data_IF_393608897285
#
_entry.id   IF_393608897285
#
_cell.length_a   1.000
_cell.length_b   1.000
_cell.length_c   1.000
_cell.angle_alpha   90.00
_cell.angle_beta   90.00
_cell.angle_gamma   90.00
#
_symmetry.space_group_name_H-M   'P 1'
#
loop_
_entity.id
_entity.type
_entity.pdbx_description
1 polymer ?
#
# COMPACT_ATOMS: atom_id res chain seq x y z
N UNK A 1 -1.11 -58.91 86.48
CA UNK A 1 -0.58 -59.24 85.15
C UNK A 1 -1.98 -59.12 83.90
N UNK A 2 -1.34 -58.52 83.24
CA UNK A 2 -1.83 -58.72 81.46
C UNK A 2 -2.84 -58.26 81.09
N UNK A 3 -3.14 -57.28 80.74
CA UNK A 3 -2.76 -56.08 79.29
C UNK A 3 -4.33 -56.08 78.95
N UNK A 4 -4.54 -55.10 78.80
CA UNK A 4 -5.73 -54.85 77.77
C UNK A 4 -5.00 -54.04 76.57
N UNK A 5 -6.42 -54.38 75.32
CA UNK A 5 -6.17 -53.93 73.91
C UNK A 5 -6.29 -52.87 73.86
N UNK A 6 -5.70 -51.78 73.12
CA UNK A 6 -6.63 -50.43 72.75
C UNK A 6 -6.68 -50.38 71.53
N UNK A 7 -8.02 -49.94 71.36
CA UNK A 7 -8.54 -49.21 69.78
C UNK A 7 -7.86 -48.54 69.22
N UNK A 8 -7.66 -48.79 67.77
CA UNK A 8 -6.83 -47.90 67.15
C UNK A 8 -7.72 -46.82 66.47
N UNK A 9 -7.94 -45.58 66.62
CA UNK A 9 -8.52 -44.36 66.27
C UNK A 9 -7.57 -43.78 65.12
N UNK A 10 -8.44 -44.02 63.65
CA UNK A 10 -8.00 -43.78 62.27
C UNK A 10 -7.93 -42.12 62.21
N UNK A 11 -6.64 -41.76 61.73
CA UNK A 11 -6.27 -40.26 61.77
C UNK A 11 -6.67 -40.34 60.09
N UNK A 12 -7.26 -39.77 60.08
CA UNK A 12 -7.60 -38.54 57.93
C UNK A 12 -6.81 -38.08 57.64
N UNK A 13 -6.00 -38.32 57.18
CA UNK A 13 -4.90 -37.29 56.28
C UNK A 13 -5.42 -36.58 54.81
N UNK A 14 -5.90 -35.21 55.00
CA UNK A 14 -6.76 -34.43 53.85
C UNK A 14 -5.21 -34.47 53.68
N UNK A 15 -5.02 -34.75 51.95
CA UNK A 15 -4.25 -34.39 50.89
C UNK A 15 -5.09 -33.45 50.29
N UNK A 16 -4.09 -32.42 50.58
CA UNK A 16 -4.91 -31.00 49.68
C UNK A 16 -4.30 -30.97 48.01
N UNK A 17 -4.74 -31.17 47.22
CA UNK A 17 -4.80 -31.41 45.61
C UNK A 17 -4.40 -29.80 45.21
N UNK A 18 -3.16 -29.54 45.39
CA UNK A 18 -2.97 -28.50 44.66
C UNK A 18 -3.11 -28.61 42.96
N UNK A 19 -4.61 -27.95 42.73
CA UNK A 19 -4.50 -27.91 41.13
C UNK A 19 -3.72 -26.93 40.30
N UNK A 20 -2.42 -26.89 40.10
CA UNK A 20 -1.76 -26.16 39.14
C UNK A 20 -2.70 -25.62 37.94
N UNK A 21 -3.11 -24.80 37.68
CA UNK A 21 -4.12 -24.16 36.65
C UNK A 21 -2.62 -23.87 36.32
N UNK A 22 -2.21 -24.54 34.78
CA UNK A 22 -1.14 -24.12 33.76
C UNK A 22 -2.17 -23.17 33.41
N UNK A 23 -1.87 -21.77 33.51
CA UNK A 23 -2.14 -20.34 32.65
C UNK A 23 -1.44 -21.03 31.19
N UNK A 24 -2.39 -21.31 30.12
CA UNK A 24 -1.79 -21.64 28.26
C UNK A 24 -1.44 -20.41 28.19
N UNK A 25 0.39 -20.09 28.47
CA UNK A 25 0.94 -18.87 27.56
C UNK A 25 -0.18 -18.76 26.29
N UNK A 26 -0.52 -17.06 26.15
CA UNK A 26 -1.29 -16.39 25.34
C UNK A 26 -0.80 -17.13 23.79
N UNK A 27 -1.35 -17.72 23.10
CA UNK A 27 -0.92 -18.51 21.61
C UNK A 27 -0.18 -17.15 21.26
N UNK A 28 0.73 -17.54 21.02
CA UNK A 28 1.98 -16.62 20.56
C UNK A 28 1.38 -15.52 18.95
N UNK A 29 1.74 -14.52 19.48
CA UNK A 29 1.20 -13.09 18.88
C UNK A 29 2.54 -13.30 17.97
N UNK A 30 1.84 -13.67 16.65
CA UNK A 30 2.93 -14.05 15.25
C UNK A 30 3.74 -12.77 15.49
N UNK A 31 4.60 -13.32 15.09
CA UNK A 31 5.91 -11.95 14.64
C UNK A 31 5.38 -11.60 13.56
N UNK A 32 4.90 -10.57 13.42
CA UNK A 32 5.01 -9.57 12.16
C UNK A 32 6.04 -9.75 11.38
N UNK A 33 6.00 -10.61 9.77
CA UNK A 33 6.82 -10.68 8.83
C UNK A 33 6.94 -10.40 7.90
N UNK A 34 6.19 -9.36 8.07
CA UNK A 34 5.38 -8.64 6.38
C UNK A 34 5.01 -9.92 5.40
N UNK A 35 4.35 -10.65 5.70
CA UNK A 35 3.24 -11.81 4.89
C UNK A 35 3.18 -11.45 3.82
N UNK A 36 2.40 -10.50 3.82
CA UNK A 36 1.27 -9.89 2.84
C UNK A 36 1.51 -9.06 2.41
N UNK A 37 2.34 -7.73 2.57
CA UNK A 37 3.15 -6.81 1.80
C UNK A 37 4.42 -7.82 1.14
N UNK A 38 5.15 -9.12 1.72
CA UNK A 38 5.69 -9.42 0.41
C UNK A 38 5.12 -10.00 -0.78
N UNK A 39 3.84 -10.77 -0.12
CA UNK A 39 3.27 -11.33 -1.51
C UNK A 39 2.73 -10.25 -2.42
N UNK A 40 1.93 -9.17 -2.02
CA UNK A 40 1.87 -8.33 -2.62
C UNK A 40 2.70 -7.67 -3.15
N UNK A 41 3.45 -7.17 -3.20
CA UNK A 41 5.20 -6.77 -3.42
C UNK A 41 5.24 -7.19 -4.93
N UNK A 42 5.33 -8.65 -4.29
CA UNK A 42 6.07 -9.58 -5.20
C UNK A 42 5.49 -9.85 -6.42
N UNK A 43 4.14 -9.32 -6.27
CA UNK A 43 2.88 -9.31 -7.39
C UNK A 43 2.65 -8.27 -8.29
N UNK A 44 3.03 -7.22 -7.44
CA UNK A 44 3.84 -5.79 -8.17
C UNK A 44 4.54 -5.29 -9.07
N UNK A 45 5.80 -6.24 -8.89
CA UNK A 45 7.11 -6.48 -9.77
C UNK A 45 6.83 -6.87 -10.98
N UNK A 46 5.51 -7.49 -12.07
CA UNK A 46 4.79 -8.25 -12.74
C UNK A 46 4.50 -6.79 -13.62
N UNK A 47 3.38 -6.40 -12.84
CA UNK A 47 2.63 -5.08 -13.66
C UNK A 47 4.16 -3.82 -13.75
N UNK A 48 5.01 -3.74 -12.92
CA UNK A 48 6.13 -2.69 -12.89
C UNK A 48 7.07 -3.01 -14.39
N UNK A 49 6.78 -4.75 -14.72
CA UNK A 49 7.99 -5.12 -15.76
C UNK A 49 7.17 -4.65 -17.04
N UNK A 50 5.74 -5.04 -17.12
CA UNK A 50 5.12 -4.66 -18.36
C UNK A 50 5.09 -2.75 -17.99
N UNK A 51 4.58 -2.11 -17.47
CA UNK A 51 5.03 -0.56 -17.24
C UNK A 51 6.05 0.33 -17.82
N UNK A 52 7.26 -0.80 -17.42
CA UNK A 52 8.55 0.18 -18.06
C UNK A 52 8.89 -0.17 -19.34
N UNK A 53 8.50 -1.37 -19.73
CA UNK A 53 7.76 -1.54 -21.01
C UNK A 53 6.86 -0.69 -22.25
N UNK A 54 5.85 -0.42 -21.39
CA UNK A 54 4.99 0.43 -21.92
C UNK A 54 5.59 1.86 -22.10
N UNK A 55 6.31 2.51 -21.28
CA UNK A 55 7.09 3.73 -21.33
C UNK A 55 8.00 3.93 -22.30
N UNK A 56 8.74 2.85 -22.11
CA UNK A 56 9.94 2.87 -23.02
C UNK A 56 9.46 2.93 -24.19
N UNK A 57 8.81 2.36 -24.74
CA UNK A 57 7.81 2.26 -26.05
C UNK A 57 7.38 3.60 -26.30
N UNK A 58 6.94 3.82 -26.04
CA UNK A 58 6.37 5.34 -25.58
C UNK A 58 7.24 6.75 -26.00
N UNK A 59 8.20 6.56 -24.75
CA UNK A 59 9.62 7.43 -24.87
C UNK A 59 10.49 7.48 -25.63
N UNK A 60 10.45 6.25 -26.58
CA UNK A 60 11.77 6.37 -27.85
C UNK A 60 10.67 6.85 -29.01
N UNK A 61 9.21 5.94 -29.10
CA UNK A 61 8.03 6.86 -30.18
C UNK A 61 7.98 8.29 -30.45
N UNK A 62 8.35 9.11 -29.17
CA UNK A 62 8.36 10.65 -28.99
C UNK A 62 6.93 11.08 -28.86
N UNK A 63 6.09 9.71 -27.99
CA UNK A 63 4.38 9.69 -27.60
C UNK A 63 4.37 10.51 -26.81
N UNK A 64 3.86 11.41 -25.88
CA UNK A 64 4.01 12.23 -24.68
C UNK A 64 5.17 12.14 -24.09
N UNK A 65 6.33 12.34 -24.11
CA UNK A 65 7.48 12.15 -24.15
C UNK A 65 7.85 12.31 -22.78
N UNK A 66 7.22 13.85 -22.01
CA UNK A 66 7.48 14.33 -20.22
C UNK A 66 6.51 13.28 -19.51
N UNK A 67 5.27 12.54 -20.04
CA UNK A 67 4.35 11.47 -19.13
C UNK A 67 5.38 10.43 -19.08
N UNK A 68 5.50 9.74 -20.53
CA UNK A 68 6.46 8.50 -20.79
C UNK A 68 7.40 8.57 -20.01
N UNK A 69 8.20 9.74 -19.98
CA UNK A 69 9.20 9.92 -18.88
C UNK A 69 9.34 9.64 -17.58
N UNK A 70 7.98 10.59 -17.02
CA UNK A 70 7.53 10.37 -15.56
C UNK A 70 7.26 9.02 -15.23
N UNK A 71 6.69 8.33 -15.81
CA UNK A 71 6.18 6.60 -15.68
C UNK A 71 7.35 6.23 -15.71
N UNK A 72 8.30 6.01 -16.64
CA UNK A 72 9.31 5.21 -16.40
C UNK A 72 10.27 5.45 -14.92
N UNK A 73 10.46 6.70 -14.96
CA UNK A 73 11.09 7.11 -13.72
C UNK A 73 10.72 6.42 -12.39
N UNK A 74 9.12 6.96 -12.11
CA UNK A 74 8.37 6.05 -11.15
C UNK A 74 8.47 4.72 -11.06
N UNK A 75 8.38 4.00 -12.08
CA UNK A 75 8.13 2.20 -12.36
C UNK A 75 9.70 1.56 -12.19
N UNK A 76 10.90 2.52 -12.75
CA UNK A 76 11.84 1.80 -12.46
C UNK A 76 12.25 1.89 -10.27
N UNK A 77 12.10 3.01 -9.95
CA UNK A 77 12.56 3.74 -9.01
C UNK A 77 11.66 2.45 -7.98
N UNK A 78 10.47 2.06 -8.21
CA UNK A 78 9.77 1.29 -7.65
C UNK A 78 9.60 0.26 -7.53
N UNK A 79 10.21 -0.42 -8.76
CA UNK A 79 11.04 -1.55 -8.92
C UNK A 79 12.01 -2.34 -8.13
N UNK A 80 13.51 -0.86 -8.32
CA UNK A 80 14.33 -1.19 -7.57
C UNK A 80 14.31 -1.07 -5.90
N UNK A 81 13.20 0.08 -5.39
CA UNK A 81 13.07 -0.30 -3.87
C UNK A 81 12.10 -1.76 -3.68
N UNK A 82 10.96 -1.70 -4.34
CA UNK A 82 10.44 -3.36 -3.81
C UNK A 82 11.36 -4.29 -3.95
N UNK A 83 12.32 -4.63 -4.44
CA UNK A 83 13.39 -5.56 -5.46
C UNK A 83 14.49 -5.93 -3.79
N UNK A 84 15.13 -4.55 -3.68
CA UNK A 84 15.62 -4.24 -2.48
C UNK A 84 14.87 -4.61 -1.08
N UNK A 85 13.97 -3.78 -0.97
CA UNK A 85 12.95 -4.48 0.49
C UNK A 85 12.83 -6.30 0.28
N UNK A 86 12.37 -6.62 -0.87
CA UNK A 86 12.21 -8.17 -0.32
C UNK A 86 13.52 -9.03 -0.53
N UNK A 87 14.36 -8.15 -0.47
CA UNK A 87 16.16 -9.28 -0.94
C UNK A 87 16.16 -8.93 1.30
N UNK A 88 16.38 -7.58 1.44
CA UNK A 88 16.68 -6.86 2.85
C UNK A 88 15.64 -7.18 3.87
N UNK A 89 14.68 -6.81 3.97
CA UNK A 89 13.79 -6.42 4.25
C UNK A 89 13.87 -4.50 3.90
N UNK A 90 12.68 -4.26 4.37
CA UNK A 90 12.05 -2.56 4.30
C UNK A 90 11.11 -2.09 5.37
N UNK A 91 11.40 -1.49 6.01
CA UNK A 91 10.50 -0.88 6.97
C UNK A 91 9.57 0.02 6.64
N UNK A 92 9.91 0.53 5.46
CA UNK A 92 9.08 1.73 4.62
C UNK A 92 8.14 0.51 3.69
N UNK A 93 8.73 -0.26 3.76
CA UNK A 93 7.01 -0.94 2.91
C UNK A 93 6.58 -2.45 3.59
N UNK A 94 6.48 -2.14 4.91
CA UNK A 94 6.26 -3.59 6.15
C UNK A 94 6.61 -4.71 5.57
N UNK A 95 8.00 -4.81 5.20
CA UNK A 95 8.96 -5.93 5.40
C UNK A 95 10.21 -5.78 6.25
N UNK A 96 9.84 -6.31 7.56
CA UNK A 96 10.66 -6.38 8.97
C UNK A 96 11.70 -6.45 8.64
N UNK A 97 12.23 -7.86 8.10
CA UNK A 97 13.30 -8.58 8.16
C UNK A 97 13.82 -8.94 7.26
N UNK A 98 14.98 -8.84 6.79
CA UNK A 98 15.63 -10.15 5.73
C UNK A 98 14.98 -11.27 4.74
N UNK A 99 14.74 -11.24 3.61
CA UNK A 99 14.30 -12.65 3.35
C UNK A 99 15.11 -14.00 4.12
N UNK A 100 14.15 -15.27 4.58
CA UNK A 100 14.97 -15.76 5.05
C UNK A 100 15.01 -17.39 4.46
N UNK A 101 14.01 -17.31 3.22
CA UNK A 101 13.87 -18.86 2.29
C UNK A 101 14.37 -19.00 1.19
N UNK A 102 15.44 -20.00 1.32
CA UNK A 102 16.49 -20.16 0.42
C UNK A 102 15.80 -20.42 -1.22
N UNK A 103 14.48 -20.59 -1.44
CA UNK A 103 13.74 -20.61 -2.73
C UNK A 103 13.58 -19.59 -3.02
N UNK A 104 13.09 -18.64 -2.01
CA UNK A 104 13.04 -16.74 -2.21
C UNK A 104 13.93 -16.06 -2.78
N UNK A 105 15.00 -16.64 -2.23
CA UNK A 105 16.14 -15.85 -2.00
C UNK A 105 16.76 -16.46 -3.78
N UNK A 106 16.78 -17.23 -4.03
CA UNK A 106 17.35 -17.88 -5.61
C UNK A 106 16.41 -16.81 -6.46
N UNK A 107 15.17 -17.35 -6.31
CA UNK A 107 13.92 -16.31 -7.78
C UNK A 107 14.01 -14.88 -7.67
N UNK A 108 14.41 -14.43 -6.20
CA UNK A 108 14.66 -12.78 -6.09
C UNK A 108 15.88 -12.71 -6.99
N UNK A 109 17.47 -13.28 -6.38
CA UNK A 109 18.59 -13.21 -7.42
C UNK A 109 18.18 -13.15 -8.86
N UNK A 110 17.50 -14.20 -9.45
CA UNK A 110 16.97 -14.45 -11.23
C UNK A 110 16.36 -13.33 -11.74
N UNK A 111 15.62 -12.79 -10.85
CA UNK A 111 14.90 -10.90 -11.09
C UNK A 111 16.20 -9.91 -11.13
N UNK A 112 16.59 -10.43 -9.93
CA UNK A 112 17.84 -8.96 -9.98
C UNK A 112 18.53 -9.28 -11.26
N UNK A 113 18.98 -10.49 -11.73
CA UNK A 113 20.20 -10.64 -12.60
C UNK A 113 19.66 -10.10 -13.74
N UNK A 114 18.54 -10.73 -13.72
CA UNK A 114 17.39 -9.62 -15.48
C UNK A 114 17.36 -8.76 -15.19
N UNK A 115 16.98 -7.50 -14.08
CA UNK A 115 16.77 -5.95 -13.99
C UNK A 115 17.73 -6.02 -14.58
N UNK A 116 18.86 -6.00 -13.51
CA UNK A 116 20.26 -4.71 -13.89
C UNK A 116 19.93 -4.38 -15.25
N UNK A 117 20.21 -5.14 -16.14
CA UNK A 117 20.53 -4.88 -17.33
C UNK A 117 19.37 -3.80 -18.00
N UNK A 118 18.01 -3.66 -17.56
CA UNK A 118 16.78 -3.13 -17.86
C UNK A 118 16.65 -1.86 -16.87
N UNK A 119 17.36 -1.72 -16.17
CA UNK A 119 17.11 -0.66 -15.00
C UNK A 119 18.18 0.43 -15.72
N UNK A 120 19.61 -0.04 -16.11
CA UNK A 120 20.46 0.71 -16.49
C UNK A 120 20.03 1.27 -18.02
N UNK A 121 19.69 0.74 -18.61
CA UNK A 121 18.49 1.04 -19.99
C UNK A 121 17.67 2.20 -20.20
N UNK A 122 16.43 2.00 -18.95
CA UNK A 122 15.69 2.47 -18.67
C UNK A 122 16.47 4.21 -18.35
N UNK A 123 17.46 3.98 -17.27
CA UNK A 123 18.04 5.11 -16.85
C UNK A 123 18.69 6.38 -17.51
N UNK A 124 19.26 5.19 -19.09
CA UNK A 124 19.79 5.98 -19.82
C UNK A 124 18.92 6.50 -20.51
N UNK A 125 17.38 5.92 -21.11
CA UNK A 125 16.78 6.44 -21.27
C UNK A 125 15.93 8.19 -20.80
N UNK A 126 15.88 8.17 -19.79
CA UNK A 126 15.54 8.91 -18.72
C UNK A 126 16.56 10.32 -18.23
N UNK A 127 17.68 10.30 -18.65
CA UNK A 127 19.11 10.86 -18.39
C UNK A 127 18.92 11.84 -19.75
N UNK A 128 18.53 10.71 -21.29
CA UNK A 128 19.30 11.32 -22.42
C UNK A 128 20.33 11.21 -22.60
N UNK A 129 21.08 9.98 -22.25
CA UNK A 129 22.28 9.41 -22.59
C UNK A 129 22.36 8.01 -23.28
N UNK A 130 21.08 7.53 -23.94
CA UNK A 130 20.90 6.66 -24.49
C UNK A 130 20.89 6.50 -26.24
N UNK A 131 22.04 5.47 -26.71
CA UNK A 131 22.27 5.15 -27.45
C UNK A 131 21.21 4.53 -28.88
N UNK A 132 20.29 5.23 -28.12
CA UNK A 132 18.96 4.45 -29.28
C UNK A 132 18.85 3.00 -29.16
N UNK A 133 19.40 2.32 -27.89
CA UNK A 133 19.08 0.93 -28.01
C UNK A 133 18.49 0.43 -26.77
N UNK A 134 18.21 1.80 -25.98
CA UNK A 134 16.95 1.15 -24.55
C UNK A 134 15.85 0.90 -24.80
N UNK A 135 14.94 1.00 -25.35
CA UNK A 135 14.06 0.53 -25.89
C UNK A 135 14.41 -0.81 -26.21
N UNK A 136 14.61 -1.00 -26.99
CA UNK A 136 15.30 -2.47 -27.77
C UNK A 136 15.20 -3.57 -26.73
N UNK A 137 16.30 -3.27 -25.69
CA UNK A 137 16.72 -3.83 -24.78
C UNK A 137 15.65 -4.18 -23.76
N UNK A 138 14.93 -3.35 -23.63
CA UNK A 138 13.67 -3.11 -22.63
C UNK A 138 12.92 -4.43 -23.18
N UNK A 139 12.60 -4.15 -23.98
CA UNK A 139 11.93 -4.97 -25.41
C UNK A 139 12.54 -6.51 -25.51
N UNK A 140 13.37 -6.95 -25.40
CA UNK A 140 13.69 -8.34 -25.34
C UNK A 140 14.13 -8.92 -24.37
N UNK A 141 14.52 -8.28 -23.35
CA UNK A 141 14.18 -8.75 -22.21
C UNK A 141 13.02 -8.94 -21.05
N UNK A 142 11.82 -8.66 -21.57
CA UNK A 142 10.26 -8.26 -21.28
C UNK A 142 10.21 -9.61 -21.00
N UNK A 143 9.88 -10.87 -21.89
CA UNK A 143 9.61 -12.03 -21.79
C UNK A 143 10.03 -12.56 -20.56
N UNK A 144 10.95 -12.64 -20.22
CA UNK A 144 12.09 -13.54 -19.49
C UNK A 144 11.75 -12.45 -17.78
N UNK A 145 12.00 -11.31 -18.22
CA UNK A 145 11.95 -10.85 -16.98
C UNK A 145 10.80 -11.19 -16.13
N UNK A 146 9.68 -10.95 -16.89
CA UNK A 146 8.04 -11.24 -16.58
C UNK A 146 7.79 -12.73 -16.38
N UNK A 147 8.62 -13.52 -17.08
CA UNK A 147 8.48 -14.97 -16.43
C UNK A 147 9.49 -14.84 -14.97
N UNK A 148 10.34 -14.63 -14.66
CA UNK A 148 10.94 -14.09 -13.40
C UNK A 148 10.64 -13.71 -12.03
N UNK A 149 9.63 -12.65 -12.52
CA UNK A 149 8.68 -11.98 -11.51
C UNK A 149 7.02 -12.73 -11.58
N UNK A 150 6.77 -13.49 -12.05
CA UNK A 150 5.82 -14.52 -12.03
C UNK A 150 6.24 -15.70 -11.22
N UNK A 151 7.71 -16.74 -10.99
CA UNK A 151 8.07 -17.81 -10.34
C UNK A 151 8.33 -16.49 -8.93
N UNK A 152 9.06 -15.59 -8.86
CA UNK A 152 9.05 -14.77 -7.62
C UNK A 152 7.70 -14.84 -6.65
N UNK A 153 6.64 -14.03 -7.45
CA UNK A 153 5.23 -13.99 -7.00
C UNK A 153 4.78 -15.70 -6.67
N UNK A 154 4.94 -16.30 -7.17
CA UNK A 154 4.40 -17.60 -7.02
C UNK A 154 5.48 -18.27 -5.69
N UNK A 155 6.97 -18.21 -5.53
CA UNK A 155 7.34 -18.87 -4.63
C UNK A 155 7.03 -18.45 -3.23
N UNK A 156 6.85 -17.18 -3.39
CA UNK A 156 6.33 -15.89 -2.29
C UNK A 156 5.49 -16.45 -1.94
N UNK A 157 4.16 -16.54 -2.30
CA UNK A 157 2.58 -16.65 -1.98
C UNK A 157 3.06 -18.08 -1.63
N UNK A 158 3.42 -19.39 -2.35
CA UNK A 158 3.72 -20.50 -1.44
C UNK A 158 4.32 -21.06 0.26
N UNK A 159 5.08 -19.33 0.46
CA UNK A 159 6.08 -19.11 1.25
C UNK A 159 5.16 -18.77 2.45
N UNK A 160 4.67 -17.24 2.00
CA UNK A 160 4.10 -16.52 3.27
C UNK A 160 2.15 -16.41 2.59
N UNK A 161 2.07 -16.91 2.53
CA UNK A 161 0.21 -17.00 2.58
C UNK A 161 -0.23 -18.19 3.62
N UNK A 162 -1.14 -17.92 4.20
CA UNK A 162 -1.44 -18.41 5.24
C UNK A 162 -3.20 -19.45 4.93
N UNK A 163 -3.12 -20.52 4.54
CA UNK A 163 -4.36 -20.93 4.06
C UNK A 163 -5.86 -20.72 4.78
N UNK A 164 -5.17 -20.52 6.24
CA UNK A 164 -6.84 -20.50 6.93
C UNK A 164 -7.06 -19.50 6.92
N UNK A 165 -6.72 -17.74 6.45
CA UNK A 165 -6.58 -16.57 6.19
C UNK A 165 -7.71 -16.34 5.25
N UNK A 166 -7.97 -17.21 3.82
CA UNK A 166 -8.34 -16.56 2.99
C UNK A 166 -9.11 -17.91 2.91
N UNK A 167 -10.27 -18.07 1.96
CA UNK A 167 -11.26 -18.99 1.25
C UNK A 167 -10.73 -18.99 -0.10
N UNK A 168 -10.55 -20.42 -0.20
CA UNK A 168 -10.09 -20.69 -1.26
C UNK A 168 -10.58 -20.39 -2.72
N UNK A 169 -11.87 -19.74 -2.91
CA UNK A 169 -12.90 -18.87 -3.61
C UNK A 169 -12.39 -17.48 -3.56
N UNK A 170 -12.12 -16.99 -2.76
CA UNK A 170 -11.49 -15.48 -2.39
C UNK A 170 -9.78 -15.30 -2.79
N UNK A 171 -9.00 -16.53 -2.41
CA UNK A 171 -7.78 -16.51 -2.67
C UNK A 171 -7.52 -16.75 -4.36
N UNK A 172 -8.65 -17.28 -5.10
CA UNK A 172 -8.91 -17.04 -6.94
C UNK A 172 -9.15 -15.72 -6.99
N UNK A 173 -10.49 -14.99 -6.73
CA UNK A 173 -10.59 -13.78 -7.39
C UNK A 173 -9.64 -12.95 -6.87
N UNK A 174 -8.22 -12.70 -5.73
CA UNK A 174 -7.25 -12.24 -5.85
C UNK A 174 -6.07 -12.03 -6.15
N UNK A 175 -6.26 -13.80 -7.09
CA UNK A 175 -5.17 -13.92 -8.03
C UNK A 175 -5.59 -13.18 -9.39
N UNK A 176 -6.87 -13.61 -9.85
CA UNK A 176 -7.61 -13.19 -10.82
C UNK A 176 -7.14 -11.23 -11.36
N UNK A 177 -7.83 -10.52 -10.14
CA UNK A 177 -7.40 -9.25 -9.76
C UNK A 177 -6.28 -8.86 -9.77
N UNK A 178 -5.45 -9.46 -9.55
CA UNK A 178 -3.70 -9.38 -9.33
C UNK A 178 -3.13 -9.63 -10.93
N UNK A 179 -3.80 -10.35 -11.48
CA UNK A 179 -3.68 -10.35 -12.70
C UNK A 179 -4.03 -9.15 -13.53
N UNK A 180 -5.12 -8.73 -13.42
CA UNK A 180 -5.81 -8.00 -14.59
C UNK A 180 -4.32 -6.09 -13.96
N UNK A 181 -4.46 -6.28 -13.46
CA UNK A 181 -3.33 -4.93 -13.39
C UNK A 181 -2.03 -4.94 -14.22
N UNK A 182 -1.27 -6.52 -14.10
CA UNK A 182 -0.28 -6.66 -15.17
C UNK A 182 -1.10 -6.77 -17.00
N UNK A 183 -2.20 -7.33 -17.25
CA UNK A 183 -2.99 -6.27 -18.11
C UNK A 183 -2.99 -5.69 -19.00
N UNK A 184 -3.54 -4.97 -17.89
CA UNK A 184 -3.70 -3.29 -18.45
C UNK A 184 -2.37 -2.93 -18.86
N UNK A 185 -1.09 -2.79 -18.73
CA UNK A 185 0.14 -2.04 -18.96
C UNK A 185 0.49 -3.34 -20.05
N UNK A 186 -0.13 -4.58 -20.19
CA UNK A 186 0.65 -5.33 -21.23
C UNK A 186 0.15 -4.56 -22.44
N UNK A 187 -1.60 -4.78 -22.73
CA UNK A 187 -2.35 -4.44 -23.78
C UNK A 187 -1.74 -2.70 -24.14
N UNK A 188 -1.20 -1.76 -23.23
CA UNK A 188 -0.72 -0.76 -23.51
C UNK A 188 0.49 -0.74 -24.15
N UNK A 189 1.46 -1.70 -23.51
CA UNK A 189 2.86 -2.12 -24.39
C UNK A 189 2.48 -3.17 -25.63
N UNK A 190 2.03 -3.70 -26.19
CA UNK A 190 1.34 -4.25 -26.96
C UNK A 190 0.98 -3.27 -28.36
N UNK A 191 0.17 -2.34 -27.60
CA UNK A 191 -0.08 -1.46 -28.47
C UNK A 191 0.45 -0.61 -29.27
N UNK A 192 1.54 0.07 -28.57
CA UNK A 192 3.06 0.57 -28.78
C UNK A 192 3.48 -0.10 -29.73
N UNK A 193 3.84 -1.27 -29.33
CA UNK A 193 4.98 -2.56 -29.94
C UNK A 193 4.23 -2.58 -31.47
N UNK A 194 3.10 -2.99 -31.40
CA UNK A 194 2.38 -2.84 -32.92
C UNK A 194 2.33 -1.73 -33.66
N UNK A 195 2.61 -0.41 -32.74
CA UNK A 195 2.36 0.97 -33.77
C UNK A 195 4.26 1.34 -34.23
N UNK A 196 5.22 0.60 -33.50
CA UNK A 196 6.45 0.75 -33.90
C UNK A 196 6.98 -0.38 -34.74
N UNK A 197 6.30 -1.55 -35.19
CA UNK A 197 6.35 -2.27 -35.35
C UNK A 197 7.38 -3.27 -34.82
N UNK A 198 7.84 -3.28 -33.42
CA UNK A 198 8.34 -4.23 -32.56
C UNK A 198 7.61 -5.18 -32.08
N UNK A 199 7.93 -6.22 -32.88
CA UNK A 199 7.43 -7.96 -32.40
C UNK A 199 7.24 -8.31 -30.92
N UNK A 200 8.52 -8.09 -30.19
CA UNK A 200 9.13 -8.27 -29.24
C UNK A 200 7.90 -7.35 -28.01
N UNK A 201 7.98 -6.28 -28.14
CA UNK A 201 6.96 -5.29 -27.36
C UNK A 201 5.19 -5.57 -27.99
N UNK A 202 4.79 -6.45 -29.10
CA UNK A 202 3.74 -6.57 -29.09
C UNK A 202 3.53 -7.07 -30.67
N UNK A 203 2.46 -8.12 -30.36
CA UNK A 203 1.62 -8.50 -31.95
C UNK A 203 -0.32 -8.57 -32.03
N UNK A 204 -0.48 -8.85 -32.76
CA UNK A 204 -1.72 -8.18 -33.10
C UNK A 204 -2.39 -9.98 -32.94
N UNK A 205 -1.79 -10.53 -32.32
CA UNK A 205 -2.41 -12.12 -32.11
C UNK A 205 -1.76 -12.13 -30.47
N UNK A 206 -1.03 -11.70 -29.98
CA UNK A 206 -0.67 -11.16 -28.41
C UNK A 206 -1.53 -10.32 -27.59
N UNK A 207 -2.00 -9.29 -28.89
CA UNK A 207 -3.22 -8.17 -28.14
C UNK A 207 -4.34 -9.16 -28.15
N UNK A 208 -4.91 -10.13 -28.64
CA UNK A 208 -6.01 -10.72 -29.04
C UNK A 208 -6.42 -11.70 -27.51
N UNK A 209 -5.26 -12.38 -27.57
CA UNK A 209 -5.00 -13.34 -26.46
C UNK A 209 -4.98 -12.57 -24.64
N UNK A 210 -4.29 -11.39 -24.81
CA UNK A 210 -4.55 -10.08 -24.00
C UNK A 210 -5.95 -9.52 -23.88
N UNK A 211 -6.44 -9.44 -24.30
CA UNK A 211 -7.96 -8.66 -24.45
C UNK A 211 -9.06 -9.74 -23.93
N UNK A 212 -8.57 -10.89 -24.82
CA UNK A 212 -9.82 -12.44 -24.65
C UNK A 212 -9.84 -12.86 -23.02
N UNK A 213 -8.48 -12.82 -22.38
CA UNK A 213 -8.06 -13.16 -20.79
C UNK A 213 -8.76 -11.55 -19.86
N UNK A 214 -7.83 -11.13 -20.36
CA UNK A 214 -8.74 -9.33 -19.08
C UNK A 214 -10.35 -9.17 -19.58
N UNK A 215 -11.01 -9.60 -20.49
CA UNK A 215 -12.39 -9.91 -20.76
C UNK A 215 -12.69 -10.89 -19.89
N UNK A 216 -12.66 -11.97 -19.88
CA UNK A 216 -13.16 -13.15 -19.39
C UNK A 216 -12.98 -12.91 -17.72
N UNK A 217 -11.71 -12.69 -17.26
CA UNK A 217 -11.47 -12.44 -15.71
C UNK A 217 -12.31 -11.42 -15.34
N UNK A 218 -12.27 -10.17 -15.70
CA UNK A 218 -12.99 -9.06 -15.14
C UNK A 218 -14.79 -9.14 -15.12
N UNK A 219 -14.78 -10.08 -16.65
CA UNK A 219 -16.32 -10.46 -16.48
C UNK A 219 -16.64 -11.72 -14.67
N UNK A 220 -15.69 -12.54 -14.93
CA UNK A 220 -15.40 -13.81 -13.40
C UNK A 220 -15.30 -12.94 -12.74
N UNK A 221 -14.86 -12.14 -11.88
CA UNK A 221 -15.01 -10.83 -10.93
C UNK A 221 -15.97 -10.19 -11.09
N UNK A 222 -17.02 -9.85 -11.94
CA UNK A 222 -17.60 -8.98 -11.64
C UNK A 222 -18.78 -9.52 -11.26
N UNK A 223 -19.46 -11.16 -12.12
CA UNK A 223 -20.93 -12.02 -12.04
C UNK A 223 -20.59 -12.99 -11.37
N UNK A 224 -19.57 -13.34 -11.01
CA UNK A 224 -19.08 -14.85 -10.55
C UNK A 224 -18.83 -16.07 -12.11
N UNK A 225 -17.80 -16.82 -11.72
CA UNK A 225 -17.82 -18.29 -12.21
C UNK A 225 -17.75 -19.57 -11.55
N UNK A 226 -19.02 -19.83 -10.86
CA UNK A 226 -18.96 -20.87 -10.07
C UNK A 226 -18.80 -21.93 -10.70
N UNK A 227 -18.27 -22.17 -11.33
CA UNK A 227 -17.98 -23.56 -12.44
C UNK A 227 -16.14 -23.52 -12.54
N UNK A 228 -16.39 -22.14 -12.45
CA UNK A 228 -14.33 -22.35 -12.11
C UNK A 228 -13.80 -21.75 -10.70
N UNK A 229 -14.65 -22.23 -9.67
CA UNK A 229 -14.47 -21.91 -7.99
C UNK A 229 -14.87 -20.39 -7.76
N UNK A 230 -15.14 -19.37 -8.77
CA UNK A 230 -15.21 -17.99 -8.37
C UNK A 230 -16.68 -17.49 -8.05
N UNK A 231 -16.56 -16.79 -6.51
CA UNK A 231 -17.98 -16.39 -6.62
C UNK A 231 -18.14 -15.31 -6.90
N UNK A 232 -19.64 -14.31 -6.94
CA UNK A 232 -19.57 -13.25 -7.24
C UNK A 232 -19.10 -11.91 -6.10
N UNK A 233 -18.97 -10.77 -6.50
CA UNK A 233 -18.44 -9.93 -5.51
C UNK A 233 -18.91 -10.18 -3.53
N UNK A 234 -17.97 -9.88 -2.74
CA UNK A 234 -18.53 -10.18 -1.81
C UNK A 234 -19.31 -9.58 -0.68
N UNK A 235 -19.10 -7.79 -1.16
CA UNK A 235 -19.73 -7.14 -1.08
C UNK A 235 -19.74 -5.84 -1.95
N UNK A 236 -20.96 -5.11 -1.25
CA UNK A 236 -21.94 -4.33 -2.25
C UNK A 236 -20.37 -2.95 -2.93
N UNK A 237 -19.75 -2.66 -1.95
CA UNK A 237 -18.49 -1.91 -2.67
C UNK A 237 -17.26 -2.10 -3.19
N UNK A 238 -17.22 -3.42 -3.23
CA UNK A 238 -16.67 -4.55 -4.15
C UNK A 238 -17.49 -4.40 -5.84
N UNK A 239 -18.57 -4.55 -5.68
CA UNK A 239 -19.21 -4.78 -6.74
C UNK A 239 -19.37 -3.70 -7.62
N UNK A 240 -19.76 -2.25 -6.89
CA UNK A 240 -19.26 -0.95 -7.64
C UNK A 240 -18.47 -0.89 -7.68
N UNK A 241 -17.04 -1.35 -7.25
CA UNK A 241 -15.82 -1.20 -7.74
C UNK A 241 -15.77 -1.41 -9.27
N UNK A 242 -15.95 -2.96 -9.05
CA UNK A 242 -15.92 -3.78 -10.24
C UNK A 242 -16.63 -3.35 -11.59
N UNK A 243 -17.89 -2.45 -10.99
CA UNK A 243 -18.74 -2.16 -12.06
C UNK A 243 -18.17 -0.28 -13.00
N UNK A 244 -17.56 0.03 -11.65
CA UNK A 244 -16.15 1.20 -12.70
C UNK A 244 -15.10 0.62 -13.03
N UNK A 245 -14.83 -0.15 -13.14
CA UNK A 245 -13.40 -1.13 -14.01
C UNK A 245 -14.27 -1.15 -15.46
N UNK A 246 -15.73 -2.11 -14.88
CA UNK A 246 -16.36 -2.72 -16.59
C UNK A 246 -16.49 -1.08 -17.13
N UNK A 247 -17.00 0.17 -17.04
CA UNK A 247 -17.13 1.07 -17.63
C UNK A 247 -15.93 1.51 -18.12
N UNK A 248 -14.90 2.08 -17.64
CA UNK A 248 -13.47 2.48 -18.43
C UNK A 248 -13.32 1.38 -19.08
N UNK A 249 -13.42 -0.31 -18.75
CA UNK A 249 -13.22 -0.91 -20.48
C UNK A 249 -14.03 -0.83 -21.34
N UNK A 250 -15.31 -0.79 -21.40
CA UNK A 250 -16.31 -0.76 -22.42
C UNK A 250 -15.89 0.27 -23.00
N UNK A 251 -15.87 1.35 -22.70
CA UNK A 251 -15.14 2.47 -23.59
C UNK A 251 -13.70 2.30 -24.43
N UNK A 252 -12.81 1.32 -23.78
CA UNK A 252 -12.04 1.44 -24.32
C UNK A 252 -11.60 -0.02 -25.60
N UNK A 253 -12.79 -0.60 -25.71
CA UNK A 253 -12.99 -1.97 -25.99
C UNK A 253 -12.96 -1.87 -27.48
N UNK A 254 -13.62 -0.66 -28.13
CA UNK A 254 -14.13 -0.35 -29.32
C UNK A 254 -12.86 -0.28 -29.76
N UNK A 255 -11.50 0.54 -29.36
CA UNK A 255 -10.36 0.65 -30.46
C UNK A 255 -9.48 -0.47 -30.26
N UNK A 256 -9.46 -1.25 -29.31
CA UNK A 256 -8.88 -2.44 -29.12
C UNK A 256 -9.23 -3.22 -30.01
N UNK A 257 -10.33 -3.73 -29.75
CA UNK A 257 -11.34 -4.57 -31.26
C UNK A 257 -10.61 -4.17 -32.57
N UNK A 258 -10.79 -2.91 -33.14
CA UNK A 258 -10.28 -2.47 -34.39
C UNK A 258 -8.73 -2.43 -34.07
N UNK A 259 -7.94 -2.11 -33.16
CA UNK A 259 -6.55 -2.85 -33.74
C UNK A 259 -6.45 -4.57 -33.69
N UNK A 260 -7.07 -5.54 -33.30
CA UNK A 260 -6.98 -6.70 -33.42
C UNK A 260 -7.43 -7.15 -34.56
N UNK A 261 -8.93 -6.47 -35.26
CA UNK A 261 -8.61 -6.35 -36.57
C UNK A 261 -7.75 -5.85 -37.95
N UNK A 262 -7.13 -5.54 -37.57
CA UNK A 262 -5.93 -5.50 -37.92
C UNK A 262 -5.27 -4.05 -38.68
N UNK A 263 -6.59 -2.71 -37.78
CA UNK A 263 -5.93 -1.50 -38.15
C UNK A 263 -4.86 -1.09 -36.84
N UNK A 264 -4.42 -0.13 -38.52
CA UNK A 264 -2.88 -0.04 -37.46
C UNK A 264 -3.21 1.51 -36.76
N UNK A 265 -2.86 1.20 -35.56
CA UNK A 265 -2.61 1.92 -33.97
C UNK A 265 -2.00 3.27 -34.32
N UNK A 266 -2.49 4.52 -34.17
CA UNK A 266 -1.95 5.62 -34.07
C UNK A 266 -1.52 6.44 -32.80
N UNK A 267 -0.60 6.91 -32.69
CA UNK A 267 -0.02 7.69 -31.58
C UNK A 267 -1.10 8.25 -30.79
N UNK A 268 -2.24 8.44 -30.82
CA UNK A 268 -3.18 9.12 -30.02
C UNK A 268 -4.33 7.67 -29.32
N UNK A 269 -4.16 6.78 -30.11
CA UNK A 269 -4.06 5.22 -29.54
C UNK A 269 -3.18 4.74 -28.71
N UNK A 270 -2.27 4.99 -28.71
CA UNK A 270 -1.36 5.03 -27.66
C UNK A 270 -1.22 5.78 -26.79
N UNK A 271 -1.43 6.89 -26.84
CA UNK A 271 -1.55 7.85 -25.31
C UNK A 271 -2.43 7.63 -24.64
N UNK A 272 -3.86 7.47 -25.30
CA UNK A 272 -5.39 7.25 -24.78
C UNK A 272 -5.13 6.21 -24.04
N UNK A 273 -4.61 4.50 -24.49
CA UNK A 273 -4.25 3.58 -23.92
C UNK A 273 -3.40 3.53 -22.86
N UNK A 274 -2.36 4.58 -22.78
CA UNK A 274 -1.60 4.66 -21.20
C UNK A 274 -2.09 5.10 -20.62
N UNK A 275 -3.30 6.06 -20.38
CA UNK A 275 -3.73 7.10 -19.81
C UNK A 275 -4.96 6.01 -18.80
N UNK A 276 -5.59 5.41 -19.47
CA UNK A 276 -6.60 4.09 -19.04
C UNK A 276 -6.17 3.03 -18.47
N UNK A 277 -4.88 2.40 -19.20
CA UNK A 277 -3.93 1.59 -18.75
C UNK A 277 -3.47 1.93 -17.09
N UNK A 278 -3.45 3.35 -17.02
CA UNK A 278 -3.70 3.47 -15.31
C UNK A 278 -4.71 3.52 -14.62
N UNK A 279 -5.83 4.16 -15.39
CA UNK A 279 -6.78 3.96 -14.46
C UNK A 279 -7.19 2.58 -14.15
N UNK A 280 -7.38 1.85 -14.87
CA UNK A 280 -7.73 0.40 -14.75
C UNK A 280 -7.04 0.29 -13.75
N UNK A 281 -5.84 -0.10 -13.62
CA UNK A 281 -4.45 -0.42 -12.84
C UNK A 281 -4.97 0.51 -11.31
N UNK A 282 -5.31 1.69 -11.08
CA UNK A 282 -5.61 2.07 -9.65
C UNK A 282 -6.41 1.49 -9.27
N UNK A 283 -8.08 1.29 -10.19
CA UNK A 283 -9.35 0.62 -9.95
C UNK A 283 -8.81 -0.69 -9.40
N UNK A 284 -8.16 -1.13 -10.18
CA UNK A 284 -7.97 -2.81 -9.62
C UNK A 284 -7.24 -3.02 -8.55
N UNK A 285 -6.49 -1.91 -8.08
CA UNK A 285 -5.88 -2.50 -7.38
C UNK A 285 -6.64 -1.91 -5.86
N UNK A 286 -8.07 -1.19 -5.65
CA UNK A 286 -8.68 -0.76 -4.79
C UNK A 286 -9.87 -1.94 -5.05
N UNK A 287 -10.20 -2.78 -5.98
CA UNK A 287 -10.84 -4.11 -6.18
C UNK A 287 -9.97 -5.49 -5.07
N UNK A 288 -8.58 -5.19 -4.98
CA UNK A 288 -7.82 -6.31 -4.72
C UNK A 288 -8.12 -5.54 -3.22
N UNK A 289 -8.20 -4.78 -3.06
CA UNK A 289 -7.97 -3.90 -1.60
C UNK A 289 -9.17 -4.35 -0.70
N UNK A 290 -10.59 -4.16 -1.51
CA UNK A 290 -11.89 -4.58 -0.70
C UNK A 290 -12.02 -5.78 -0.54
N UNK A 291 -11.29 -6.67 -2.16
CA UNK A 291 -11.55 -7.96 -1.34
C UNK A 291 -11.18 -8.43 -0.58
N UNK A 292 -10.02 -8.00 -0.07
CA UNK A 292 -8.99 -8.45 1.12
C UNK A 292 -9.68 -7.86 2.25
N UNK A 293 -10.25 -7.00 2.40
CA UNK A 293 -11.09 -6.51 3.47
C UNK A 293 -12.24 -6.85 3.63
N UNK A 294 -13.10 -7.26 2.88
CA UNK A 294 -14.23 -8.23 2.82
C UNK A 294 -14.18 -9.07 3.24
N UNK A 295 -13.19 -9.95 3.64
CA UNK A 295 -13.60 -11.04 4.77
C UNK A 295 -13.62 -10.42 6.37
N UNK A 296 -14.89 -11.43 6.77
CA UNK A 296 -15.60 -11.73 7.82
C UNK A 296 -14.59 -11.71 8.96
N UNK A 297 -14.66 -10.61 10.01
CA UNK A 297 -13.38 -11.25 11.26
C UNK A 297 -12.52 -11.08 10.95
N UNK A 298 -11.84 -10.18 9.81
CA UNK A 298 -10.29 -9.57 9.67
C UNK A 298 -10.32 -8.33 9.92
N UNK A 299 -10.75 -7.71 10.87
CA UNK A 299 -10.10 -5.95 11.18
C UNK A 299 -8.29 -5.98 11.48
N UNK A 300 -7.47 -6.90 11.69
CA UNK A 300 -6.15 -7.60 12.06
C UNK A 300 -5.54 -7.50 10.95
N UNK A 301 -6.63 -7.67 9.61
CA UNK A 301 -6.11 -8.12 8.25
C UNK A 301 -4.97 -6.49 7.86
N UNK A 302 -5.34 -4.80 8.21
CA UNK A 302 -4.50 -4.37 8.27
C UNK A 302 -3.87 -3.42 9.21
N UNK A 303 -4.82 -3.78 10.54
CA UNK A 303 -4.88 -2.69 11.96
C UNK A 303 -3.56 -3.61 12.48
N UNK A 304 -3.36 -5.12 12.74
CA UNK A 304 -1.51 -5.57 13.08
C UNK A 304 -0.64 -4.77 12.41
N UNK A 305 -0.84 -5.21 11.22
CA UNK A 305 0.79 -4.92 10.71
C UNK A 305 0.47 -3.36 10.54
N UNK A 306 0.01 -2.43 10.64
CA UNK A 306 -0.12 -1.65 10.36
C UNK A 306 0.27 -0.71 12.12
N UNK A 307 -0.13 -1.35 13.57
CA UNK A 307 0.39 -1.58 14.92
C UNK A 307 1.60 -1.50 14.52
N UNK A 308 2.22 -2.69 13.75
CA UNK A 308 3.46 -3.39 14.08
C UNK A 308 4.70 -2.36 13.01
N UNK A 309 3.81 -1.42 12.39
CA UNK A 309 5.06 -0.51 11.63
C UNK A 309 5.24 1.00 12.09
N UNK A 310 3.70 1.17 12.88
CA UNK A 310 3.95 2.57 13.88
C UNK A 310 4.79 2.12 15.13
N UNK A 311 4.87 1.23 15.66
CA UNK A 311 5.71 0.85 16.67
C UNK A 311 6.80 0.66 16.60
N UNK A 312 7.14 0.15 15.41
CA UNK A 312 8.97 -0.56 15.18
C UNK A 312 9.32 0.91 14.24
N UNK A 313 8.82 1.85 13.55
CA UNK A 313 8.97 2.76 12.24
C UNK A 313 8.37 3.91 12.55
N UNK A 314 7.27 4.38 12.93
CA UNK A 314 6.83 5.72 12.73
C UNK A 314 7.18 6.01 14.19
N UNK A 315 7.19 5.26 15.30
CA UNK A 315 7.67 5.85 16.67
C UNK A 315 8.87 6.19 16.55
N UNK A 316 9.99 5.89 15.83
CA UNK A 316 11.08 7.11 15.73
C UNK A 316 11.24 8.53 15.34
N UNK A 317 9.87 8.97 14.56
CA UNK A 317 9.84 10.46 14.00
C UNK A 317 9.28 11.10 15.54
N UNK A 318 8.37 10.52 16.29
CA UNK A 318 7.87 11.14 17.73
C UNK A 318 8.90 11.64 18.41
N UNK A 319 10.36 11.07 18.14
CA UNK A 319 11.70 11.66 19.43
C UNK A 319 12.25 12.95 18.88
N UNK A 320 11.99 13.16 17.23
CA UNK A 320 12.17 14.56 16.77
C UNK A 320 12.19 16.20 17.20
N UNK A 321 13.43 16.20 17.40
CA UNK A 321 13.36 17.54 18.70
C UNK A 321 12.84 18.49 18.07
N UNK A 322 12.93 18.91 16.45
CA UNK A 322 12.20 20.25 15.72
C UNK A 322 10.44 19.70 16.53
N UNK A 323 9.94 18.71 15.95
CA UNK A 323 8.66 18.59 16.39
C UNK A 323 8.04 18.58 18.05
N UNK A 324 9.08 17.93 18.96
CA UNK A 324 9.02 18.02 20.34
C UNK A 324 8.55 19.53 20.36
N UNK A 325 9.53 20.22 19.83
CA UNK A 325 9.88 21.51 20.16
C UNK A 325 8.32 22.94 19.66
N UNK A 326 8.36 22.38 18.82
CA UNK A 326 7.09 23.05 17.62
C UNK A 326 6.01 22.81 18.60
N UNK A 327 5.50 21.23 18.90
CA UNK A 327 4.64 20.98 20.04
C UNK A 327 4.26 22.09 21.34
N UNK A 328 5.35 21.85 22.20
CA UNK A 328 5.75 22.76 23.55
C UNK A 328 5.65 24.27 23.00
N UNK A 329 6.08 25.17 22.01
CA UNK A 329 5.89 26.10 21.87
C UNK A 329 4.13 26.41 21.61
N UNK A 330 3.48 26.03 20.62
CA UNK A 330 2.07 25.77 20.22
C UNK A 330 1.47 25.54 21.71
N UNK A 331 1.44 24.40 22.88
CA UNK A 331 0.96 24.42 23.24
C UNK A 331 0.93 25.29 24.50
N UNK A 332 2.09 26.26 24.81
CA UNK A 332 2.29 27.11 25.23
C UNK A 332 1.75 28.80 25.12
N UNK A 333 1.66 29.35 23.67
CA UNK A 333 0.82 30.02 22.83
C UNK A 333 -0.84 29.61 23.31
N UNK A 334 -1.22 28.47 23.67
CA UNK A 334 -2.56 28.12 23.20
C UNK A 334 -2.95 27.72 24.22
N UNK A 335 -2.50 28.05 25.88
CA UNK A 335 -2.57 28.27 26.79
C UNK A 335 -3.94 28.53 27.51
N UNK A 336 -4.35 29.74 26.63
CA UNK A 336 -6.10 30.76 27.25
C UNK A 336 -6.69 30.77 26.00
N UNK A 337 -6.54 29.92 24.72
CA UNK A 337 -7.27 29.64 23.73
C UNK A 337 -8.60 28.75 24.03
N UNK A 338 -9.51 29.58 23.91
CA UNK A 338 -10.62 29.57 24.18
C UNK A 338 -11.62 28.82 23.03
N UNK A 339 -12.76 27.95 23.41
CA UNK A 339 -13.61 26.82 22.39
C UNK A 339 -13.81 27.91 21.09
N UNK A 340 -14.36 28.48 21.17
CA UNK A 340 -14.98 29.86 20.60
C UNK A 340 -14.07 30.34 19.77
N UNK A 341 -12.51 30.59 20.46
CA UNK A 341 -10.77 30.58 19.57
C UNK A 341 -10.72 29.79 18.76
N UNK A 342 -10.81 28.57 18.86
CA UNK A 342 -10.59 27.30 18.37
C UNK A 342 -11.50 27.00 16.94
N UNK A 343 -12.86 27.12 16.91
CA UNK A 343 -13.51 27.09 16.25
C UNK A 343 -13.26 27.92 15.23
N UNK A 344 -13.28 28.76 15.42
CA UNK A 344 -12.98 30.52 14.65
C UNK A 344 -11.55 30.14 13.88
N UNK A 345 -10.67 29.77 14.17
CA UNK A 345 -9.35 29.33 13.22
C UNK A 345 -9.60 28.35 12.63
N UNK A 346 -10.41 27.19 13.11
CA UNK A 346 -10.77 26.27 11.89
C UNK A 346 -11.51 26.55 10.90
N UNK A 347 -12.86 27.41 11.24
CA UNK A 347 -13.60 28.17 10.00
C UNK A 347 -12.32 29.05 9.22
N UNK A 348 -11.40 29.72 9.77
CA UNK A 348 -10.68 30.31 8.69
C UNK A 348 -9.47 29.50 8.32
N UNK A 349 -9.69 28.46 8.39
CA UNK A 349 -8.51 27.61 8.01
C UNK A 349 -9.69 26.56 6.19
N UNK A 350 -10.59 26.46 7.12
CA UNK A 350 -11.86 26.39 5.97
C UNK A 350 -11.90 26.75 4.71
N UNK A 351 -12.08 28.35 5.34
CA UNK A 351 -12.29 29.46 3.95
C UNK A 351 -10.85 29.89 3.43
N UNK A 352 -9.37 29.41 4.17
CA UNK A 352 -8.36 29.64 3.47
C UNK A 352 -8.23 28.61 2.46
N UNK A 353 -8.71 27.25 2.45
CA UNK A 353 -8.44 26.34 1.46
C UNK A 353 -9.13 26.38 0.23
N UNK A 354 -10.50 27.79 0.14
CA UNK A 354 -10.90 27.67 -0.98
C UNK A 354 -10.46 29.21 -1.77
N UNK A 355 -9.42 29.83 -1.04
CA UNK A 355 -9.12 31.35 -0.96
C UNK A 355 -7.37 31.41 -1.65
N UNK A 356 -6.64 32.18 -2.65
CA UNK A 356 -5.65 32.46 -3.25
C UNK A 356 -5.00 32.67 -2.32
N UNK A 357 -5.01 33.60 -1.92
CA UNK A 357 -4.44 33.50 0.03
C UNK A 357 -4.36 33.15 1.03
N UNK A 358 -3.75 32.16 1.17
CA UNK A 358 -3.77 30.94 2.28
C UNK A 358 -2.97 32.14 3.80
N UNK A 359 -2.45 32.30 4.31
CA UNK A 359 -1.51 32.58 5.11
C UNK A 359 -1.32 32.04 6.74
N UNK A 360 -2.63 31.33 6.76
CA UNK A 360 -2.71 30.61 8.15
C UNK A 360 -2.28 28.72 7.57
N UNK A 361 -2.37 28.89 6.63
CA UNK A 361 -2.18 27.43 5.92
C UNK A 361 -1.00 27.60 5.60
N UNK A 362 -0.26 28.26 5.13
CA UNK A 362 1.26 28.80 4.41
C UNK A 362 2.33 29.04 5.77
N UNK A 363 1.33 29.13 6.57
CA UNK A 363 2.30 29.64 8.48
C UNK A 363 2.73 28.50 8.76
N UNK A 364 1.57 27.64 8.75
CA UNK A 364 1.88 25.91 8.94
C UNK A 364 2.61 24.99 8.31
N UNK A 365 2.63 25.45 7.22
CA UNK A 365 3.40 24.18 6.09
C UNK A 365 4.71 24.71 5.89
N UNK A 366 5.09 26.32 5.92
CA UNK A 366 6.08 26.55 6.05
C UNK A 366 7.15 26.38 7.20
N UNK A 367 6.74 25.92 8.01
CA UNK A 367 7.16 25.59 9.81
C UNK A 367 8.28 24.69 9.30
N UNK A 368 9.77 24.92 10.12
CA UNK A 368 11.10 23.46 10.12
C UNK A 368 9.86 22.42 10.41
N UNK A 369 9.21 22.31 11.39
CA UNK A 369 8.68 20.66 11.34
C UNK A 369 7.90 20.16 10.65
N UNK A 370 6.77 21.08 9.67
CA UNK A 370 6.14 20.87 8.39
C UNK A 370 6.82 20.44 7.31
N UNK A 371 8.06 21.06 6.70
CA UNK A 371 8.84 20.46 6.35
C UNK A 371 9.62 19.50 6.43
N UNK A 372 9.73 18.58 7.56
CA UNK A 372 10.34 18.02 8.21
C UNK A 372 9.69 16.60 7.63
N UNK A 373 8.77 16.71 8.26
CA UNK A 373 7.37 15.59 7.91
C UNK A 373 7.33 15.34 6.62
N UNK A 374 7.29 16.46 5.40
CA UNK A 374 7.21 16.51 4.17
C UNK A 374 7.96 15.66 3.58
N UNK A 375 9.38 16.04 3.89
CA UNK A 375 10.58 15.37 3.35
C UNK A 375 10.49 13.85 4.14
N UNK A 376 10.01 13.65 5.21
CA UNK A 376 10.07 12.12 5.65
C UNK A 376 9.09 11.18 4.72
N UNK A 377 7.89 11.70 4.87
CA UNK A 377 6.86 11.24 3.93
C UNK A 377 7.18 10.67 2.78
N UNK A 378 7.85 12.14 1.80
CA UNK A 378 8.52 11.42 0.83
C UNK A 378 9.92 10.30 0.92
N UNK A 379 9.89 9.97 1.67
CA UNK A 379 10.97 8.90 1.80
C UNK A 379 10.18 7.46 2.20
N UNK A 380 8.72 7.96 2.26
CA UNK A 380 8.46 6.68 2.22
C UNK A 380 7.39 5.62 0.94
N UNK A 381 7.96 6.17 -0.20
CA UNK A 381 7.70 5.98 -1.51
C UNK A 381 5.91 6.21 -1.53
N UNK A 382 4.97 6.58 -1.04
CA UNK A 382 3.65 6.88 -0.59
C UNK A 382 3.62 6.13 0.14
N UNK A 383 3.88 5.27 0.71
CA UNK A 383 3.58 4.77 2.00
C UNK A 383 2.29 5.43 3.38
N UNK A 384 2.78 6.50 3.53
CA UNK A 384 2.75 7.04 4.31
C UNK A 384 2.02 8.49 3.55
N UNK A 385 1.07 8.22 3.20
CA UNK A 385 0.40 9.47 2.09
C UNK A 385 -0.19 11.13 3.07
N UNK A 386 -0.09 11.02 4.82
CA UNK A 386 -0.17 12.07 4.58
C UNK A 386 0.04 12.17 6.33
N UNK A 387 0.98 12.93 6.85
CA UNK A 387 1.50 13.59 8.50
C UNK A 387 0.90 14.62 9.03
N UNK A 388 0.37 14.24 10.33
CA UNK A 388 0.37 15.71 11.03
C UNK A 388 0.49 15.59 12.44
N UNK A 389 1.02 16.43 12.98
CA UNK A 389 1.68 16.68 14.45
C UNK A 389 -0.01 17.79 15.29
N UNK A 390 -0.42 17.31 16.00
CA UNK A 390 -1.77 18.06 16.91
C UNK A 390 -0.85 18.38 18.04
N UNK A 391 -1.21 19.65 18.95
CA UNK A 391 -1.22 20.56 20.39
C UNK A 391 -1.99 19.63 21.39
N UNK A 392 -2.13 19.93 22.67
CA UNK A 392 -3.06 20.13 23.39
C UNK A 392 -4.42 20.54 23.95
N UNK A 393 -4.55 21.44 22.09
CA UNK A 393 -5.88 21.15 22.16
C UNK A 393 -6.70 20.76 20.75
N UNK A 394 -5.98 19.58 20.31
CA UNK A 394 -5.84 19.26 18.70
C UNK A 394 -5.93 20.19 17.49
N UNK A 395 -5.06 21.34 17.69
CA UNK A 395 -5.04 21.94 16.28
C UNK A 395 -3.52 21.81 15.90
N UNK A 396 -3.38 21.50 14.60
CA UNK A 396 -2.84 20.93 13.77
C UNK A 396 -0.94 21.84 13.88
N UNK A 397 0.33 21.29 14.05
CA UNK A 397 1.17 22.10 14.73
C UNK A 397 2.22 22.24 13.40
N UNK A 398 2.07 20.91 12.68
CA UNK A 398 3.03 20.59 11.57
C UNK A 398 2.23 19.75 10.77
N UNK A 399 2.48 19.93 9.36
CA UNK A 399 1.56 19.38 8.41
C UNK A 399 2.42 18.68 7.66
N UNK A 400 2.57 17.49 7.05
CA UNK A 400 2.93 17.45 5.51
C UNK A 400 2.60 17.46 4.48
N UNK A 401 1.21 18.16 3.94
CA UNK A 401 0.07 18.11 3.38
C UNK A 401 -0.74 19.07 3.79
N UNK A 402 -1.63 19.84 3.13
CA UNK A 402 -2.70 20.23 3.90
C UNK A 402 -4.00 19.68 3.91
N UNK A 403 -4.72 19.73 5.58
CA UNK A 403 -5.62 18.79 5.90
C UNK A 403 -6.80 19.55 5.62
N UNK A 404 -7.96 18.66 5.78
CA UNK A 404 -9.31 19.38 5.27
C UNK A 404 -9.83 20.25 6.14
N UNK A 405 -9.31 20.47 7.94
CA UNK A 405 -9.81 20.87 9.15
C UNK A 405 -8.39 21.36 9.75
N UNK A 406 -8.74 22.36 10.52
CA UNK A 406 -7.31 22.65 11.62
C UNK A 406 -7.48 21.97 12.80
N UNK A 407 -8.86 21.83 12.92
CA UNK A 407 -8.74 21.19 14.90
C UNK A 407 -9.40 19.94 14.22
N UNK A 408 -9.18 19.43 15.37
CA UNK A 408 -9.10 17.18 14.97
C UNK A 408 -9.29 16.91 16.72
N UNK A 409 -9.17 18.25 17.68
CA UNK A 409 -9.33 17.82 18.64
C UNK A 409 -11.08 17.29 19.16
N UNK A 410 -11.90 17.20 18.26
CA UNK A 410 -13.03 16.24 18.43
C UNK A 410 -13.00 14.87 18.14
N UNK A 411 -12.09 14.69 16.97
CA UNK A 411 -11.69 13.51 16.51
C UNK A 411 -11.67 12.04 17.30
N UNK A 412 -11.91 10.96 17.45
CA UNK A 412 -11.18 9.58 17.90
C UNK A 412 -9.62 9.70 17.60
N UNK A 413 -8.62 10.17 16.68
CA UNK A 413 -7.57 10.25 16.20
C UNK A 413 -6.67 10.94 17.64
N UNK A 414 -7.61 12.16 18.10
CA UNK A 414 -6.95 12.90 19.36
C UNK A 414 -7.78 12.29 20.23
N UNK A 415 -8.62 11.99 20.56
CA UNK A 415 -9.50 11.85 21.62
C UNK A 415 -9.28 10.49 22.31
N UNK A 416 -8.58 9.51 21.42
CA UNK A 416 -8.29 8.16 22.22
C UNK A 416 -6.98 7.84 22.20
N UNK A 417 -5.91 9.05 21.72
CA UNK A 417 -4.76 8.78 21.85
C UNK A 417 -4.24 9.54 23.04
N UNK A 418 -4.42 11.05 22.79
CA UNK A 418 -4.20 11.99 24.15
C UNK A 418 -5.34 13.01 24.37
N UNK A 419 -6.60 12.83 24.34
CA UNK A 419 -7.45 13.46 24.70
C UNK A 419 -8.15 13.01 26.40
N UNK A 420 -7.78 11.42 25.87
CA UNK A 420 -8.68 10.68 27.42
C UNK A 420 -7.88 10.32 28.09
N UNK A 421 -6.12 10.88 27.83
CA UNK A 421 -4.80 10.61 28.64
C UNK A 421 -4.07 9.25 29.10
N UNK A 422 -4.94 8.28 27.48
CA UNK A 422 -4.59 6.93 27.67
C UNK A 422 -3.07 7.02 27.02
N UNK A 423 -2.42 7.68 26.53
CA UNK A 423 -1.26 7.20 25.39
C UNK A 423 -1.16 5.86 24.82
N UNK A 424 -1.90 5.69 24.34
CA UNK A 424 -2.56 4.74 23.21
C UNK A 424 -2.39 5.13 21.51
N UNK A 425 -2.40 3.72 21.24
CA UNK A 425 -2.14 3.83 19.75
C UNK A 425 -3.58 3.84 19.32
N UNK A 426 -3.73 4.49 18.34
CA UNK A 426 -5.42 4.64 17.56
C UNK A 426 -5.28 4.11 16.09
N UNK A 427 -5.83 3.93 15.59
CA UNK A 427 -5.85 3.15 14.48
C UNK A 427 -7.35 3.17 13.84
N UNK A 428 -7.84 3.91 12.90
CA UNK A 428 -8.68 3.88 12.25
C UNK A 428 -9.45 3.25 11.69
N UNK A 429 -10.84 2.85 10.97
CA UNK A 429 -11.47 2.09 10.01
C UNK A 429 -10.69 2.18 8.36
N UNK A 430 -10.70 1.75 7.37
CA UNK A 430 -10.41 1.88 6.45
C UNK A 430 -11.27 2.77 5.53
N UNK A 431 -10.79 4.03 4.92
CA UNK A 431 -11.29 4.80 3.91
C UNK A 431 -11.28 4.93 3.20
N UNK A 432 -12.15 5.08 1.90
CA UNK A 432 -11.50 5.37 0.63
C UNK A 432 -11.04 7.25 0.51
N UNK A 433 -9.82 7.99 0.61
CA UNK A 433 -9.47 8.88 0.26
C UNK A 433 -9.56 9.24 -1.30
N UNK A 434 -10.45 9.82 -1.66
CA UNK A 434 -11.01 10.86 -2.89
C UNK A 434 -9.65 11.68 -3.46
N UNK A 435 -8.66 11.73 -2.83
CA UNK A 435 -7.29 12.68 -2.89
C UNK A 435 -6.58 12.04 -3.70
N UNK A 436 -6.21 10.80 -2.83
CA UNK A 436 -5.50 10.17 -3.47
C UNK A 436 -5.50 8.40 -4.09
N UNK A 437 -7.20 8.51 -4.48
CA UNK A 437 -7.82 7.36 -5.00
C UNK A 437 -7.60 6.32 -4.34
N UNK A 438 -6.80 5.86 -3.18
CA UNK A 438 -6.89 4.78 -2.78
C UNK A 438 -7.47 4.59 -1.47
N UNK A 439 -7.51 3.42 -0.99
CA UNK A 439 -7.72 3.21 0.67
C UNK A 439 -6.98 3.12 1.53
N UNK A 440 -7.30 4.20 2.93
CA UNK A 440 -6.23 4.95 3.72
C UNK A 440 -7.27 3.99 4.79
N UNK A 441 -6.04 3.96 5.87
CA UNK A 441 -6.16 3.83 7.46
C UNK A 441 -5.28 4.95 8.05
N UNK A 442 -5.50 5.42 8.73
CA UNK A 442 -4.80 6.57 9.92
C UNK A 442 -4.36 5.27 11.26
N UNK A 443 -3.34 5.92 11.52
CA UNK A 443 -2.14 5.29 12.53
C UNK A 443 -2.41 7.00 13.44
N UNK A 444 -2.75 7.28 14.46
CA UNK A 444 -2.42 8.16 16.30
C UNK A 444 -1.57 7.51 16.84
N UNK A 445 -0.21 8.26 17.23
CA UNK A 445 0.43 7.91 18.20
C UNK A 445 0.48 9.50 18.97
N UNK A 446 0.98 8.86 20.14
CA UNK A 446 1.19 10.13 21.59
C UNK A 446 2.34 10.45 21.23
N UNK A 447 2.30 11.64 21.42
CA UNK A 447 3.78 12.69 21.28
C UNK A 447 4.28 12.46 22.94
N UNK A 448 5.50 12.19 23.14
CA UNK A 448 5.50 12.66 24.85
C UNK A 448 7.21 13.22 25.13
N UNK A 449 7.18 14.20 25.71
CA UNK A 449 8.34 14.99 26.38
C UNK A 449 9.09 14.15 26.66
N UNK A 450 10.44 13.86 25.98
CA UNK A 450 11.17 13.47 26.67
C UNK A 450 11.90 13.65 27.59
N UNK A 451 12.15 14.56 28.19
CA UNK A 451 12.60 15.09 29.62
C UNK A 451 11.64 15.03 30.94
N UNK A 452 10.28 14.87 30.25
CA UNK A 452 9.26 14.75 31.60
C UNK A 452 8.56 13.50 31.67
N UNK A 453 8.61 12.66 30.37
CA UNK A 453 7.13 11.85 30.04
C UNK A 453 6.60 11.76 29.71
N UNK A 454 5.80 12.91 29.89
CA UNK A 454 4.31 13.51 30.08
C UNK A 454 4.18 14.11 28.19
N UNK A 455 2.60 13.55 27.90
CA UNK A 455 1.84 13.61 27.30
C UNK A 455 2.29 15.26 26.38
N UNK A 456 1.89 15.47 25.36
CA UNK A 456 2.64 16.95 24.90
C UNK A 456 1.56 17.41 23.61
N UNK A 457 0.74 15.66 23.31
CA UNK A 457 0.13 16.28 21.79
C UNK A 457 -0.28 14.69 21.01
N UNK A 458 -0.65 14.50 20.01
CA UNK A 458 -0.65 13.22 18.84
C UNK A 458 -0.21 13.68 18.07
N UNK A 459 -0.05 12.91 17.12
CA UNK A 459 0.85 12.71 15.62
C UNK A 459 -0.02 11.72 15.02
N UNK A 460 -0.80 11.81 13.46
CA UNK A 460 -1.46 11.15 12.53
C UNK A 460 -0.79 11.04 11.82
N UNK A 461 -0.50 9.72 11.34
CA UNK A 461 0.07 9.24 9.92
C UNK A 461 -1.57 8.72 8.85
N UNK A 462 -1.70 8.95 7.90
CA UNK A 462 -2.42 8.28 6.73
C UNK A 462 -1.43 7.56 6.04
N UNK A 463 -2.07 5.74 6.15
CA UNK A 463 -1.32 5.14 5.62
C UNK A 463 -1.98 4.44 4.50
N UNK A 464 -1.64 4.63 3.25
CA UNK A 464 -1.81 3.17 2.21
C UNK A 464 -1.96 1.90 2.41
N UNK A 465 -3.38 1.61 2.67
CA UNK A 465 -3.19 0.21 3.10
C UNK A 465 -3.21 -1.03 1.91
N UNK A 466 -3.52 -0.28 0.67
CA UNK A 466 -2.98 -1.49 -0.05
C UNK A 466 -1.33 -1.60 -0.57
N UNK A 467 -0.74 -0.71 0.32
CA UNK A 467 0.63 -1.30 0.45
C UNK A 467 0.98 -2.29 1.50
N UNK A 468 0.16 -2.51 2.81
CA UNK A 468 0.57 -3.33 3.91
C UNK A 468 -0.73 -4.61 3.76
N UNK A 469 -2.04 -4.62 2.42
CA UNK A 469 -2.14 -5.73 2.06
C UNK A 469 -1.56 -6.65 1.11
#
# INVERSE_FOLDING_TARGET
>A
MKQHSPKRTLIAAAVASVAALSLAAPAFAQEFDGSKARVNLAGKLRTLTQAVASASCRLEAGIEPEAARSELVEAKNEFNVILAGLTDGSSALGIPSAEKFGVVKKSIGAVRDLWQPVDKAASAMVTGQDSGEGAKLIASSNADLLQATMILASDMTGKYSNPNELTQADAMALNIAGRQLMLAHQMSKEVCGIMANAADMGTVEGLGSTLDTYTVSLNALSNGMVDAGINPPPTEAVAKELAAVNATWTETLGALNAIRGGFAPSSENVANLAVTSADLTTRMDNVVTLYMLATPGQEDVYRVPLRAYAESQLNQWLSNPELIAAIKAQNAEHTNLTQAEIDQLDLDWRAQRKAEAKPLIDGILSRPASAWLAQKQSETAQFVTEVFAMDNRGLNVAQSTETSDYWQGDEAKWQDTFGNGSGEIHISEVEFDDSTGSYQSQVSMPVKDPATGELIGAITFGVNVQSLL
#
